data_IF_038323082934
#
_entry.id   IF_038323082934
#
_cell.length_a   1.000
_cell.length_b   1.000
_cell.length_c   1.000
_cell.angle_alpha   90.00
_cell.angle_beta   90.00
_cell.angle_gamma   90.00
#
_symmetry.space_group_name_H-M   'P 1'
#
loop_
_entity.id
_entity.type
_entity.pdbx_description
1 polymer ?
#
# COMPACT_ATOMS: atom_id res chain seq x y z
N UNK A 1 -26.37 -5.53 4.14
CA UNK A 1 -26.60 -4.18 4.61
C UNK A 1 -27.62 -3.54 3.68
N UNK A 2 -28.94 -3.31 4.11
CA UNK A 2 -30.08 -2.80 2.97
C UNK A 2 -30.05 -1.23 4.00
N UNK A 3 -30.25 -0.54 3.70
CA UNK A 3 -31.14 0.84 4.09
C UNK A 3 -31.88 0.79 3.84
N UNK A 4 -33.46 1.34 4.46
CA UNK A 4 -34.91 1.10 4.38
C UNK A 4 -35.19 2.28 4.97
N UNK A 5 -36.34 2.87 4.56
CA UNK A 5 -37.36 4.22 4.95
C UNK A 5 -38.19 3.62 6.18
N UNK A 6 -37.25 4.35 7.38
CA UNK A 6 -38.40 3.73 8.68
C UNK A 6 -39.45 5.14 8.22
N UNK A 7 -40.60 4.47 8.39
CA UNK A 7 -41.97 5.21 8.86
C UNK A 7 -42.24 6.35 7.64
N UNK A 8 -42.89 7.47 8.44
CA UNK A 8 -43.41 8.65 7.60
C UNK A 8 -41.98 9.73 7.98
N UNK A 9 -40.92 9.57 8.56
CA UNK A 9 -40.16 10.94 9.06
C UNK A 9 -38.97 10.95 7.97
N UNK A 10 -39.31 10.30 7.19
CA UNK A 10 -37.89 10.57 5.87
C UNK A 10 -36.47 9.87 6.97
N UNK A 11 -36.64 9.10 8.10
CA UNK A 11 -35.37 8.90 8.36
C UNK A 11 -35.36 7.47 7.72
N UNK A 12 -33.80 6.99 8.09
CA UNK A 12 -33.18 5.92 7.12
C UNK A 12 -33.22 5.00 8.33
N UNK A 13 -33.27 3.85 8.41
CA UNK A 13 -32.74 2.44 8.96
C UNK A 13 -31.93 1.28 8.45
N UNK A 14 -31.05 0.85 9.09
CA UNK A 14 -30.46 0.17 8.77
C UNK A 14 -30.63 -1.41 8.95
N UNK A 15 -30.94 -2.64 7.87
CA UNK A 15 -31.19 -3.41 8.54
C UNK A 15 -29.73 -4.28 7.92
N UNK A 16 -29.19 -5.06 8.81
CA UNK A 16 -28.30 -6.03 8.74
C UNK A 16 -27.64 -6.08 10.05
N UNK A 17 -26.33 -7.01 10.03
CA UNK A 17 -25.71 -6.97 11.31
C UNK A 17 -24.62 -5.51 11.39
N UNK A 18 -25.29 -4.75 12.95
CA UNK A 18 -24.26 -4.21 13.45
C UNK A 18 -23.18 -4.11 14.32
N UNK A 19 -21.62 -3.98 14.24
CA UNK A 19 -20.85 -4.30 15.01
C UNK A 19 -20.25 -3.00 14.97
N UNK A 20 -20.56 -2.33 16.86
CA UNK A 20 -20.47 -1.07 17.01
C UNK A 20 -18.84 -1.58 17.23
N UNK A 21 -17.71 -1.16 16.74
CA UNK A 21 -16.40 -0.78 16.94
C UNK A 21 -15.78 0.29 17.90
N UNK A 22 -15.43 0.40 19.24
CA UNK A 22 -15.03 1.64 19.97
C UNK A 22 -13.91 2.37 18.69
N UNK A 23 -14.66 3.94 18.54
CA UNK A 23 -13.30 4.58 17.54
C UNK A 23 -12.78 5.51 18.90
N UNK A 24 -11.46 5.87 18.91
CA UNK A 24 -10.98 7.24 19.13
C UNK A 24 -11.15 8.09 17.80
N UNK A 25 -12.14 9.03 18.94
CA UNK A 25 -12.56 10.09 17.67
C UNK A 25 -11.01 11.34 17.72
N UNK A 26 -10.42 10.91 18.95
CA UNK A 26 -9.54 12.35 19.00
C UNK A 26 -8.22 12.33 17.73
N UNK A 27 -7.94 10.78 18.04
CA UNK A 27 -6.99 10.19 16.78
C UNK A 27 -8.10 10.80 15.07
N UNK A 28 -8.75 10.68 14.84
CA UNK A 28 -9.61 11.18 13.87
C UNK A 28 -9.72 12.43 13.44
N UNK A 29 -9.83 13.06 14.75
CA UNK A 29 -10.10 14.43 14.25
C UNK A 29 -9.09 15.03 14.40
N UNK A 30 -8.21 15.04 15.22
CA UNK A 30 -6.80 15.67 14.89
C UNK A 30 -5.75 15.35 13.91
N UNK A 31 -6.03 14.16 13.02
CA UNK A 31 -5.67 13.92 11.71
C UNK A 31 -6.30 14.81 10.67
N UNK A 32 -7.15 15.35 10.66
CA UNK A 32 -7.87 16.40 9.26
C UNK A 32 -7.60 18.14 9.74
N UNK A 33 -7.31 18.50 8.70
CA UNK A 33 -7.51 18.13 7.05
C UNK A 33 -5.79 17.54 6.65
N UNK A 34 -6.42 15.69 6.84
CA UNK A 34 -5.42 14.88 6.54
C UNK A 34 -3.90 15.56 4.92
N UNK A 35 -2.42 15.49 5.52
CA UNK A 35 -1.74 16.06 4.25
C UNK A 35 -1.76 15.04 3.43
N UNK A 36 -2.17 15.17 1.92
CA UNK A 36 -2.22 14.73 1.07
C UNK A 36 -0.91 13.89 1.25
N UNK A 37 0.15 14.35 1.46
CA UNK A 37 1.69 13.63 1.07
C UNK A 37 1.66 12.25 2.55
N UNK A 38 0.84 12.05 3.48
CA UNK A 38 0.51 11.26 4.42
C UNK A 38 -0.52 10.23 4.33
N UNK A 39 -1.06 10.57 3.12
CA UNK A 39 -2.44 9.18 2.56
C UNK A 39 -1.66 9.05 0.97
N UNK A 40 -0.88 9.60 0.50
CA UNK A 40 -0.60 9.49 -1.02
C UNK A 40 -0.04 7.63 -0.64
N UNK A 41 -0.71 7.04 -1.69
CA UNK A 41 -0.41 5.90 -1.59
C UNK A 41 -0.21 4.95 -2.98
N UNK A 42 1.36 4.24 -3.66
CA UNK A 42 1.27 3.90 -5.04
C UNK A 42 0.87 2.06 -5.41
N UNK A 43 0.55 1.89 -6.48
CA UNK A 43 0.27 0.67 -6.49
C UNK A 43 1.83 0.10 -7.35
N UNK A 44 2.78 -0.64 -6.66
CA UNK A 44 3.93 -1.46 -6.90
C UNK A 44 4.01 -2.81 -7.45
N UNK A 45 4.54 -3.25 -8.43
CA UNK A 45 4.58 -4.37 -8.59
C UNK A 45 6.11 -5.01 -8.65
N UNK A 46 6.35 -6.32 -7.33
CA UNK A 46 7.82 -6.64 -7.16
C UNK A 46 8.06 -7.92 -7.95
N UNK A 47 9.39 -8.00 -8.64
CA UNK A 47 9.89 -9.50 -9.34
C UNK A 47 10.58 -9.90 -8.12
N UNK A 48 10.49 -11.39 -7.92
CA UNK A 48 11.69 -11.77 -7.42
C UNK A 48 13.15 -11.92 -7.84
N UNK A 49 13.46 -11.75 -9.00
CA UNK A 49 14.17 -11.97 -9.95
C UNK A 49 13.73 -10.58 -11.47
N UNK A 50 14.82 -9.32 -11.37
CA UNK A 50 14.68 -8.92 -12.74
C UNK A 50 14.30 -9.46 -14.21
N UNK A 51 14.96 -10.77 -14.01
CA UNK A 51 14.93 -11.41 -15.81
C UNK A 51 13.37 -11.96 -15.68
N UNK A 52 13.05 -11.91 -14.76
CA UNK A 52 11.45 -12.85 -14.71
C UNK A 52 10.52 -11.42 -15.41
N UNK A 53 9.42 -12.33 -16.15
CA UNK A 53 8.42 -12.07 -16.92
C UNK A 53 7.22 -11.94 -16.38
N UNK A 54 7.48 -12.26 -15.20
CA UNK A 54 5.71 -12.06 -14.46
C UNK A 54 6.23 -11.47 -13.26
N UNK A 55 5.24 -10.65 -12.65
CA UNK A 55 5.86 -10.10 -11.46
C UNK A 55 5.02 -10.76 -10.03
N UNK A 56 6.02 -11.30 -9.10
CA UNK A 56 5.31 -12.21 -7.95
C UNK A 56 4.35 -11.41 -6.79
N UNK A 57 4.50 -10.15 -6.82
CA UNK A 57 3.46 -9.24 -5.89
C UNK A 57 3.02 -8.04 -6.34
N UNK A 58 2.26 -8.00 -5.81
CA UNK A 58 1.19 -6.61 -6.81
C UNK A 58 0.08 -6.20 -4.93
N UNK A 59 0.77 -5.04 -4.28
CA UNK A 59 0.68 -4.08 -3.35
C UNK A 59 -0.03 -2.70 -3.41
N UNK A 60 -0.87 -2.33 -2.98
CA UNK A 60 -0.72 -0.35 -2.68
C UNK A 60 -0.29 -0.49 -1.54
N UNK A 61 0.96 0.54 -1.54
CA UNK A 61 2.16 0.76 -0.48
C UNK A 61 1.94 2.68 -0.26
N UNK A 62 2.55 3.21 1.36
CA UNK A 62 2.82 4.24 1.45
C UNK A 62 4.10 4.62 1.34
N UNK A 63 4.56 5.25 0.42
CA UNK A 63 6.23 5.61 0.26
C UNK A 63 6.49 6.41 1.59
N UNK A 64 5.72 6.98 2.76
CA UNK A 64 6.57 7.44 3.90
C UNK A 64 6.51 6.54 4.86
N UNK A 65 5.58 5.59 4.77
CA UNK A 65 5.74 4.32 5.98
C UNK A 65 6.62 3.78 5.21
N UNK A 66 7.04 3.06 3.96
CA UNK A 66 8.32 2.68 3.54
C UNK A 66 9.58 3.29 4.01
N UNK A 67 9.79 4.02 4.06
CA UNK A 67 10.93 5.55 4.09
C UNK A 67 10.97 5.27 5.58
N UNK A 68 9.86 5.29 6.65
CA UNK A 68 10.16 5.49 7.83
C UNK A 68 10.28 3.62 8.48
N UNK A 69 9.86 2.92 7.58
CA UNK A 69 10.40 1.34 7.84
C UNK A 69 11.87 1.28 7.80
N UNK A 70 12.57 1.91 6.50
CA UNK A 70 13.75 0.98 6.09
C UNK A 70 14.81 2.18 7.22
N UNK A 71 14.35 3.70 7.29
CA UNK A 71 15.25 4.32 8.86
C UNK A 71 15.38 3.71 10.01
N UNK A 72 14.37 2.90 10.08
CA UNK A 72 14.07 2.00 11.17
C UNK A 72 14.99 0.93 11.66
N UNK A 73 14.72 0.13 10.39
CA UNK A 73 16.02 -1.18 9.93
C UNK A 73 17.39 -0.76 9.96
N UNK A 74 17.67 0.42 9.64
CA UNK A 74 19.24 1.05 9.57
C UNK A 74 19.53 1.13 11.44
N UNK A 75 18.65 1.54 12.45
CA UNK A 75 18.97 1.40 13.63
C UNK A 75 18.78 -0.05 14.36
N UNK A 76 19.14 -0.95 13.43
CA UNK A 76 19.09 -2.26 13.67
C UNK A 76 20.66 -2.71 13.93
N UNK A 77 21.51 -3.52 14.47
CA UNK A 77 22.96 -4.05 14.79
C UNK A 77 22.89 -5.28 13.66
N UNK A 78 21.83 -5.87 12.91
CA UNK A 78 22.22 -6.80 11.85
C UNK A 78 22.30 -5.92 10.80
N UNK A 79 21.76 -4.49 10.26
CA UNK A 79 21.77 -4.02 9.15
C UNK A 79 23.16 -3.17 9.54
N UNK A 80 23.41 -2.90 10.25
CA UNK A 80 24.69 -2.19 10.14
C UNK A 80 26.13 -3.12 10.83
N UNK A 81 25.97 -4.41 10.97
CA UNK A 81 26.59 -5.54 10.64
C UNK A 81 27.01 -5.65 9.23
N UNK A 82 25.78 -5.74 8.32
CA UNK A 82 26.19 -6.18 7.20
C UNK A 82 26.28 -4.49 6.05
N UNK A 83 27.17 -3.53 6.86
CA UNK A 83 26.96 -2.31 6.40
C UNK A 83 26.24 -1.48 5.36
N UNK A 84 24.37 -1.93 5.06
CA UNK A 84 23.98 -1.69 4.45
C UNK A 84 23.24 -0.28 5.07
N UNK A 85 23.51 0.69 3.70
CA UNK A 85 23.06 2.19 4.04
C UNK A 85 21.97 2.66 2.68
N UNK A 86 21.23 3.36 2.70
CA UNK A 86 20.28 4.14 1.86
C UNK A 86 20.98 5.20 1.77
N UNK A 87 20.87 5.49 0.21
CA UNK A 87 21.10 6.07 -0.58
C UNK A 87 20.01 7.01 -0.48
N UNK A 88 20.61 7.93 0.03
CA UNK A 88 19.84 9.28 -0.18
C UNK A 88 19.91 10.54 -0.64
N UNK A 89 20.91 10.38 -1.78
CA UNK A 89 21.48 11.11 -2.64
C UNK A 89 20.75 10.52 -3.74
N UNK A 90 20.87 9.49 -4.09
CA UNK A 90 19.93 9.03 -5.30
C UNK A 90 18.29 10.11 -5.06
N UNK A 91 17.73 9.99 -3.26
CA UNK A 91 16.49 10.09 -3.51
C UNK A 91 16.36 12.19 -3.90
N UNK A 92 17.19 12.66 -3.47
CA UNK A 92 17.28 14.09 -3.72
C UNK A 92 17.37 14.06 -5.43
N UNK A 93 18.13 13.16 -6.09
CA UNK A 93 17.88 13.36 -7.38
C UNK A 93 16.46 13.18 -8.17
N UNK A 94 15.99 12.87 -7.49
CA UNK A 94 14.20 12.31 -8.01
C UNK A 94 13.97 13.01 -7.66
N UNK A 95 13.34 13.75 -6.53
CA UNK A 95 13.00 14.99 -6.15
C UNK A 95 13.21 16.43 -7.18
N UNK A 96 14.50 16.31 -7.47
CA UNK A 96 14.71 17.81 -8.49
C UNK A 96 14.44 17.17 -10.29
N UNK A 97 14.68 16.30 -10.84
CA UNK A 97 14.33 15.70 -11.94
C UNK A 97 12.86 15.68 -11.88
N UNK A 98 12.13 16.87 -12.47
CA UNK A 98 10.39 17.07 -12.66
C UNK A 98 10.65 15.95 -13.89
N UNK A 99 9.46 15.07 -13.96
CA UNK A 99 9.37 14.13 -15.03
C UNK A 99 9.02 15.31 -15.80
N UNK A 100 9.27 14.55 -17.19
CA UNK A 100 8.73 15.69 -18.56
C UNK A 100 7.03 15.27 -18.43
N UNK A 101 6.25 16.52 -18.25
CA UNK A 101 5.25 16.37 -18.35
C UNK A 101 4.45 15.46 -19.71
N UNK A 102 3.89 14.43 -18.84
CA UNK A 102 3.41 13.22 -20.26
C UNK A 102 3.81 11.96 -19.94
N UNK A 103 5.45 11.72 -19.03
CA UNK A 103 5.57 10.43 -18.71
C UNK A 103 4.48 10.03 -17.11
N UNK A 104 3.03 9.63 -17.44
CA UNK A 104 2.25 8.89 -16.82
C UNK A 104 2.91 7.52 -16.65
N UNK A 105 3.46 6.99 -15.55
CA UNK A 105 4.20 6.08 -15.40
C UNK A 105 2.72 5.25 -15.03
N UNK A 106 1.78 5.32 -15.45
CA UNK A 106 0.79 4.18 -16.12
C UNK A 106 1.25 3.18 -16.92
N UNK A 107 2.20 2.77 -16.99
CA UNK A 107 1.73 1.68 -18.17
C UNK A 107 1.29 0.72 -17.67
N UNK A 108 0.13 0.61 -18.78
CA UNK A 108 -1.11 -0.01 -19.24
C UNK A 108 -1.37 -1.39 -17.79
N UNK A 109 -2.30 -0.98 -17.00
CA UNK A 109 -3.35 -1.82 -16.11
C UNK A 109 -4.32 -2.43 -17.45
N UNK A 110 -3.58 -3.35 -18.13
CA UNK A 110 -4.56 -4.16 -18.67
C UNK A 110 -5.24 -5.21 -17.76
N UNK A 111 -6.50 -5.78 -17.53
CA UNK A 111 -7.00 -6.39 -17.03
C UNK A 111 -6.83 -7.67 -17.24
N UNK A 112 -5.71 -8.55 -16.14
CA UNK A 112 -5.54 -9.81 -16.18
C UNK A 112 -6.62 -10.51 -15.25
N UNK A 113 -7.53 -11.22 -16.60
CA UNK A 113 -8.30 -12.37 -16.29
C UNK A 113 -7.54 -13.36 -15.46
N UNK A 114 -8.10 -13.45 -14.22
CA UNK A 114 -7.53 -14.39 -13.35
C UNK A 114 -7.46 -16.15 -13.99
N UNK A 115 -6.48 -16.38 -14.36
CA UNK A 115 -6.63 -18.00 -14.56
C UNK A 115 -5.08 -18.27 -13.55
N UNK A 116 -5.72 -18.44 -12.03
CA UNK A 116 -4.61 -19.04 -10.82
C UNK A 116 -4.54 -19.94 -11.02
N UNK A 117 -3.13 -20.63 -11.50
CA UNK A 117 -2.49 -21.84 -11.12
C UNK A 117 -1.79 -21.60 -10.23
N UNK A 118 -1.95 -21.98 -8.42
CA UNK A 118 -1.02 -22.38 -7.94
C UNK A 118 -0.50 -23.69 -7.63
N UNK A 119 0.84 -23.92 -8.32
CA UNK A 119 1.54 -24.89 -8.48
C UNK A 119 1.88 -24.98 -6.76
N UNK A 120 1.23 -25.55 -5.85
CA UNK A 120 2.12 -25.96 -4.69
C UNK A 120 3.02 -26.45 -4.75
N UNK A 121 4.20 -26.31 -4.50
CA UNK A 121 5.67 -27.37 -4.85
C UNK A 121 5.39 -28.05 -3.09
N UNK A 122 4.88 -29.52 -3.08
CA UNK A 122 4.95 -30.43 -1.81
C UNK A 122 6.18 -30.27 -1.80
N UNK A 123 7.31 -30.09 -0.71
CA UNK A 123 8.17 -30.69 -0.60
C UNK A 123 8.40 -32.49 0.34
N UNK A 124 7.99 -33.09 -0.60
CA UNK A 124 7.69 -34.64 -0.17
C UNK A 124 9.43 -35.27 0.40
N UNK A 125 9.42 -34.77 1.36
CA UNK A 125 10.79 -35.76 1.81
C UNK A 125 10.43 -36.96 2.56
N UNK A 126 10.86 -38.04 2.16
CA UNK A 126 11.25 -39.40 2.49
C UNK A 126 12.58 -39.96 3.42
#
# INVERSE_FOLDING_TARGET
MQIRELGRDRQYGIKGSVTNVPNDLHKSVDCLPRNVNDSATIYVKLKKRLSFKSHFIYQCVNPNRVYNAALYLMNNPLYQSQNVNIDLEWLEKFRTESFPEGSNAFADLNPISSEENYESDIDDDD
#
